data_IF_085827068815
#
_entry.id   IF_085827068815
#
_cell.length_a   1.000
_cell.length_b   1.000
_cell.length_c   1.000
_cell.angle_alpha   90.00
_cell.angle_beta   90.00
_cell.angle_gamma   90.00
#
_symmetry.space_group_name_H-M   'P 1'
#
loop_
_entity.id
_entity.type
_entity.pdbx_description
1 polymer ?
#
# COMPACT_ATOMS: atom_id res chain seq x y z
N UNK A 1 -191.91 47.99 43.34
CA UNK A 1 -192.64 47.78 43.29
C UNK A 1 -193.96 46.92 44.65
N UNK A 2 -194.64 47.72 44.60
CA UNK A 2 -195.75 47.40 45.93
C UNK A 2 -196.34 46.48 46.29
N UNK A 3 -197.04 45.89 47.44
CA UNK A 3 -197.89 45.23 47.95
C UNK A 3 -197.92 45.16 49.55
N UNK A 4 -199.34 45.09 50.01
CA UNK A 4 -199.58 45.84 51.40
C UNK A 4 -199.60 44.23 52.01
N UNK A 5 -199.18 44.42 53.65
CA UNK A 5 -199.09 43.53 54.96
C UNK A 5 -200.67 43.02 55.43
N UNK A 6 -200.36 42.47 56.76
CA UNK A 6 -201.71 42.63 57.67
C UNK A 6 -201.31 42.74 59.08
N UNK A 7 -202.10 42.55 59.91
CA UNK A 7 -201.80 43.51 61.74
C UNK A 7 -202.55 42.22 62.62
N UNK A 8 -201.99 42.55 63.71
CA UNK A 8 -202.58 41.42 64.58
C UNK A 8 -201.57 40.24 65.30
N UNK A 9 -201.37 39.82 66.27
CA UNK A 9 -201.93 40.41 68.02
C UNK A 9 -201.21 39.86 69.06
N UNK A 10 -201.37 40.38 70.68
CA UNK A 10 -200.66 40.38 71.31
C UNK A 10 -200.64 38.81 72.06
N UNK A 11 -199.87 38.26 72.52
CA UNK A 11 -199.85 36.97 73.48
C UNK A 11 -198.34 37.16 74.09
N UNK A 12 -198.17 36.40 75.56
CA UNK A 12 -197.13 36.34 76.72
C UNK A 12 -196.11 35.60 76.46
N UNK A 13 -194.89 35.29 76.51
CA UNK A 13 -194.17 34.63 77.24
C UNK A 13 -192.89 34.44 77.49
N UNK A 14 -191.52 34.13 77.99
CA UNK A 14 -190.49 34.52 78.61
C UNK A 14 -189.65 34.78 78.20
N UNK A 15 -188.86 35.10 79.00
CA UNK A 15 -187.34 35.70 79.08
C UNK A 15 -185.94 34.77 78.65
N UNK A 16 -186.10 33.22 79.15
CA UNK A 16 -184.73 32.48 79.23
C UNK A 16 -184.63 31.77 78.02
N UNK A 17 -185.58 31.86 77.17
CA UNK A 17 -185.53 30.96 75.68
C UNK A 17 -185.16 31.56 74.91
N UNK A 18 -184.94 33.13 74.74
CA UNK A 18 -184.47 34.54 74.67
C UNK A 18 -182.98 34.21 74.18
N UNK A 19 -182.37 34.16 75.82
CA UNK A 19 -180.82 33.80 75.93
C UNK A 19 -180.42 32.94 75.07
N UNK A 20 -180.84 31.49 75.06
CA UNK A 20 -180.15 30.59 74.88
C UNK A 20 -179.94 30.46 73.71
N UNK A 21 -180.86 31.01 72.75
CA UNK A 21 -180.90 31.03 71.39
C UNK A 21 -180.12 32.69 70.46
N UNK A 22 -180.21 33.84 71.63
CA UNK A 22 -179.10 34.44 71.21
C UNK A 22 -177.81 33.86 71.72
N UNK A 23 -177.64 32.93 72.76
CA UNK A 23 -176.00 32.31 72.53
C UNK A 23 -175.93 31.18 71.70
N UNK A 24 -176.91 30.42 71.00
CA UNK A 24 -176.49 30.07 70.08
C UNK A 24 -176.04 30.69 68.63
N UNK A 25 -176.81 31.65 68.30
CA UNK A 25 -176.60 32.39 67.33
C UNK A 25 -174.74 33.21 67.45
N UNK A 26 -174.73 33.52 69.03
CA UNK A 26 -173.13 34.01 68.77
C UNK A 26 -172.26 32.98 68.70
N UNK A 27 -172.42 31.27 69.23
CA UNK A 27 -171.34 30.83 68.69
C UNK A 27 -171.67 30.46 67.14
N UNK A 28 -173.04 30.43 66.22
CA UNK A 28 -172.70 30.36 64.96
C UNK A 28 -172.24 31.72 64.58
N UNK A 29 -172.25 33.13 65.08
CA UNK A 29 -171.58 34.05 64.48
C UNK A 29 -170.07 33.89 64.58
N UNK A 30 -169.67 33.28 65.75
CA UNK A 30 -168.13 33.21 65.70
C UNK A 30 -167.96 31.98 65.17
N UNK A 31 -168.36 30.91 64.90
CA UNK A 31 -167.75 30.39 63.92
C UNK A 31 -167.75 30.42 62.49
N UNK A 32 -168.39 31.12 61.93
CA UNK A 32 -168.75 32.11 61.13
C UNK A 32 -167.71 32.95 60.86
N UNK A 33 -167.37 33.57 62.07
CA UNK A 33 -165.93 34.73 61.55
C UNK A 33 -164.89 34.15 61.78
N UNK A 34 -164.17 32.80 63.08
CA UNK A 34 -163.50 32.34 62.77
C UNK A 34 -163.11 31.72 61.18
N UNK A 35 -164.06 30.67 60.61
CA UNK A 35 -164.11 30.83 59.30
C UNK A 35 -163.65 31.66 58.20
N UNK A 36 -164.27 33.05 58.42
CA UNK A 36 -163.90 34.39 57.58
C UNK A 36 -162.53 34.66 57.46
N UNK A 37 -161.94 34.52 59.06
CA UNK A 37 -160.32 34.79 59.86
C UNK A 37 -159.83 33.60 59.01
N UNK A 38 -159.98 33.02 59.14
CA UNK A 38 -158.91 31.33 58.42
C UNK A 38 -158.86 31.39 57.55
N UNK A 39 -159.89 31.88 56.83
CA UNK A 39 -160.09 32.44 54.91
C UNK A 39 -159.57 33.47 54.55
N UNK A 40 -159.46 34.33 55.66
CA UNK A 40 -158.29 35.73 55.47
C UNK A 40 -157.17 35.02 55.31
N UNK A 41 -156.95 34.45 56.61
CA UNK A 41 -155.48 33.70 56.88
C UNK A 41 -155.21 33.33 55.59
N UNK A 42 -155.72 31.95 55.36
CA UNK A 42 -155.56 31.42 54.06
C UNK A 42 -155.47 32.41 53.14
N UNK A 43 -156.11 33.48 52.84
CA UNK A 43 -155.75 34.09 51.53
C UNK A 43 -154.59 34.81 51.91
N UNK A 44 -153.97 34.99 53.06
CA UNK A 44 -152.69 35.75 53.24
C UNK A 44 -151.78 34.71 52.64
N UNK A 45 -151.93 33.53 53.18
CA UNK A 45 -150.63 32.82 53.34
C UNK A 45 -150.47 32.62 51.47
N UNK A 46 -151.58 31.95 51.07
CA UNK A 46 -151.78 31.87 49.50
C UNK A 46 -151.14 32.65 48.39
N UNK A 47 -150.96 33.99 49.35
CA UNK A 47 -150.58 35.10 48.36
C UNK A 47 -148.95 34.82 48.67
N UNK A 48 -149.25 35.32 49.74
CA UNK A 48 -147.01 34.82 49.76
C UNK A 48 -146.89 34.09 49.11
N UNK A 49 -147.26 32.79 49.55
CA UNK A 49 -147.05 31.45 48.49
C UNK A 49 -146.55 31.96 47.01
N UNK A 50 -147.43 32.45 46.24
CA UNK A 50 -147.70 32.68 45.22
C UNK A 50 -145.95 33.78 45.13
N UNK A 51 -146.27 34.98 45.79
CA UNK A 51 -145.16 35.97 45.79
C UNK A 51 -143.79 35.22 46.18
N UNK A 52 -143.61 34.43 46.69
CA UNK A 52 -142.60 33.87 47.39
C UNK A 52 -141.96 32.90 45.80
N UNK A 53 -143.25 32.15 44.93
CA UNK A 53 -142.59 31.48 43.99
C UNK A 53 -142.89 32.85 43.11
N UNK A 54 -143.42 33.50 42.82
CA UNK A 54 -143.13 34.72 41.45
C UNK A 54 -141.71 35.68 41.88
N UNK A 55 -140.98 36.11 42.59
CA UNK A 55 -139.95 35.62 43.29
C UNK A 55 -138.61 35.69 42.99
N UNK A 56 -138.60 33.86 43.56
CA UNK A 56 -137.23 33.01 43.00
C UNK A 56 -137.47 32.88 41.66
N UNK A 57 -138.91 33.11 40.51
CA UNK A 57 -138.69 32.87 39.28
C UNK A 57 -137.99 33.90 39.07
N UNK A 58 -138.62 35.12 39.08
CA UNK A 58 -137.65 36.30 38.82
C UNK A 58 -136.36 36.54 39.05
N UNK A 59 -135.79 36.39 40.38
CA UNK A 59 -135.14 36.38 40.54
C UNK A 59 -133.57 34.92 39.52
N UNK A 60 -134.19 33.78 39.68
CA UNK A 60 -133.64 33.14 37.99
C UNK A 60 -133.53 33.60 36.81
N UNK A 61 -134.77 34.78 36.25
CA UNK A 61 -134.82 35.87 35.28
C UNK A 61 -133.61 36.83 35.10
N UNK A 62 -133.23 37.26 36.75
CA UNK A 62 -132.61 38.54 36.78
C UNK A 62 -131.10 37.67 36.75
N UNK A 63 -131.05 36.66 36.97
CA UNK A 63 -129.74 36.01 37.32
C UNK A 63 -129.23 35.68 35.92
N UNK A 64 -130.26 35.18 34.87
CA UNK A 64 -129.83 34.91 33.70
C UNK A 64 -130.04 36.29 32.46
N UNK A 65 -130.60 37.04 32.84
CA UNK A 65 -130.32 38.42 32.01
C UNK A 65 -129.01 38.82 32.88
N UNK A 66 -128.54 38.64 34.38
CA UNK A 66 -126.79 39.10 34.34
C UNK A 66 -125.95 38.48 33.83
N UNK A 67 -126.35 37.23 33.80
CA UNK A 67 -125.08 36.12 32.88
C UNK A 67 -124.99 36.21 31.46
N UNK A 68 -126.71 36.96 31.18
CA UNK A 68 -125.92 37.73 29.73
C UNK A 68 -125.44 38.51 29.41
N UNK A 69 -125.38 39.78 30.35
CA UNK A 69 -124.97 41.07 29.95
C UNK A 69 -123.58 40.65 30.63
N UNK A 70 -122.84 39.49 31.53
CA UNK A 70 -121.49 39.54 32.16
C UNK A 70 -121.14 38.97 31.22
N UNK A 71 -121.56 37.96 30.50
CA UNK A 71 -120.93 36.96 29.05
C UNK A 71 -120.87 38.03 28.24
N UNK A 72 -121.73 38.77 28.02
CA UNK A 72 -121.38 40.29 26.42
C UNK A 72 -120.18 41.35 27.17
N UNK A 73 -120.46 41.71 27.88
CA UNK A 73 -119.05 42.52 28.40
C UNK A 73 -117.77 41.72 29.05
N UNK A 74 -118.01 40.65 29.32
CA UNK A 74 -116.33 39.32 29.12
C UNK A 74 -116.18 39.38 27.74
N UNK A 75 -117.02 38.49 27.45
CA UNK A 75 -116.66 38.78 25.68
C UNK A 75 -115.81 39.74 24.66
N UNK A 76 -116.70 40.97 25.16
CA UNK A 76 -116.01 41.92 24.32
C UNK A 76 -114.34 42.25 24.97
N UNK A 77 -114.64 42.29 26.51
CA UNK A 77 -112.82 42.24 26.95
C UNK A 77 -112.35 41.46 26.57
N UNK A 78 -112.46 40.09 26.64
CA UNK A 78 -111.25 39.01 26.30
C UNK A 78 -110.90 39.59 24.47
N UNK A 79 -112.20 40.20 23.60
CA UNK A 79 -111.43 40.31 22.12
C UNK A 79 -110.79 41.47 21.94
N UNK A 80 -110.84 42.40 23.22
CA UNK A 80 -110.15 43.78 23.07
C UNK A 80 -108.42 43.07 23.46
N UNK A 81 -108.53 42.07 24.61
CA UNK A 81 -106.89 41.47 25.32
C UNK A 81 -106.47 40.99 24.15
N UNK A 82 -107.02 40.08 23.57
CA UNK A 82 -106.35 39.24 21.99
C UNK A 82 -105.93 40.14 20.92
N UNK A 83 -106.87 41.35 20.87
CA UNK A 83 -106.25 42.14 20.19
C UNK A 83 -104.93 43.51 20.42
N UNK A 84 -104.72 43.45 21.63
CA UNK A 84 -103.87 43.91 22.36
C UNK A 84 -102.63 43.31 22.61
N UNK A 85 -102.86 42.03 22.48
CA UNK A 85 -101.81 40.47 22.64
C UNK A 85 -101.30 40.83 21.27
N UNK A 86 -102.50 40.24 20.07
CA UNK A 86 -101.89 39.85 19.00
C UNK A 86 -101.28 41.10 18.46
N UNK A 87 -101.26 42.46 18.54
CA UNK A 87 -100.65 43.71 18.42
C UNK A 87 -99.24 43.55 18.95
N UNK A 88 -99.29 43.26 20.27
CA UNK A 88 -97.80 43.01 20.98
C UNK A 88 -97.22 42.11 20.69
N UNK A 89 -97.42 40.92 19.94
CA UNK A 89 -96.85 39.67 19.66
C UNK A 89 -96.64 40.32 18.06
N UNK A 90 -96.93 41.03 16.99
CA UNK A 90 -96.40 41.08 15.56
C UNK A 90 -95.34 42.32 15.90
N UNK A 91 -94.65 43.18 16.94
CA UNK A 91 -94.02 44.52 17.00
C UNK A 91 -93.07 43.31 17.82
N UNK A 92 -93.19 42.15 18.61
CA UNK A 92 -92.12 41.72 19.13
C UNK A 92 -91.54 40.62 17.65
N UNK A 93 -92.60 40.24 16.98
CA UNK A 93 -92.14 39.25 15.91
C UNK A 93 -91.16 40.09 14.79
N UNK A 94 -91.57 41.99 14.54
CA UNK A 94 -90.81 42.52 13.23
C UNK A 94 -89.66 42.84 14.23
N UNK A 95 -89.28 43.17 15.38
CA UNK A 95 -88.51 43.17 16.03
C UNK A 95 -87.15 42.29 15.87
N UNK A 96 -87.72 40.81 16.34
CA UNK A 96 -87.25 39.47 15.96
C UNK A 96 -86.38 39.52 14.32
N UNK A 97 -87.10 40.03 13.63
CA UNK A 97 -87.15 39.67 12.38
C UNK A 97 -85.77 40.65 11.48
N UNK A 98 -86.20 41.74 12.66
CA UNK A 98 -85.14 42.72 11.89
C UNK A 98 -83.87 42.55 12.97
N UNK A 99 -83.48 41.59 13.99
CA UNK A 99 -82.65 41.37 14.74
C UNK A 99 -81.63 40.55 14.04
N UNK A 100 -82.58 39.65 13.57
CA UNK A 100 -82.58 38.07 12.47
C UNK A 100 -81.42 38.75 11.20
N UNK A 101 -82.20 39.46 10.48
CA UNK A 101 -81.93 40.08 9.38
C UNK A 101 -80.58 41.06 9.62
N UNK A 102 -80.30 41.51 11.07
CA UNK A 102 -78.90 42.17 11.24
C UNK A 102 -77.94 41.17 11.01
N UNK A 103 -78.32 40.24 11.51
CA UNK A 103 -77.44 39.25 12.28
C UNK A 103 -77.09 38.05 10.75
N UNK A 104 -78.03 37.99 9.83
CA UNK A 104 -77.90 37.63 8.45
C UNK A 104 -76.48 38.35 7.95
N UNK A 105 -76.54 39.60 7.73
CA UNK A 105 -75.62 39.96 7.27
C UNK A 105 -74.34 40.61 8.10
N UNK A 106 -74.20 40.34 9.12
CA UNK A 106 -73.08 40.16 9.83
C UNK A 106 -72.25 39.43 9.84
N UNK A 107 -72.89 38.10 9.65
CA UNK A 107 -72.82 37.12 9.36
C UNK A 107 -72.19 36.47 7.93
N UNK A 108 -72.80 37.31 7.05
CA UNK A 108 -72.40 37.05 5.71
C UNK A 108 -70.46 38.12 5.40
N UNK A 109 -70.83 39.25 6.15
CA UNK A 109 -69.79 39.91 6.21
C UNK A 109 -68.66 39.65 6.60
N UNK A 110 -68.98 38.78 7.75
CA UNK A 110 -67.76 38.24 8.19
C UNK A 110 -66.75 36.77 7.79
N UNK A 111 -68.31 35.95 7.14
CA UNK A 111 -67.94 35.18 6.34
C UNK A 111 -66.92 36.04 4.89
N UNK A 112 -67.00 36.69 4.71
CA UNK A 112 -66.43 37.52 3.25
C UNK A 112 -64.95 38.05 4.05
N UNK A 113 -64.94 38.49 4.80
CA UNK A 113 -63.43 38.89 4.96
C UNK A 113 -62.31 37.86 5.91
N UNK A 114 -63.39 36.74 6.29
CA UNK A 114 -62.55 35.52 6.81
C UNK A 114 -61.86 34.49 5.18
N UNK A 115 -63.01 35.02 3.98
CA UNK A 115 -62.49 34.36 2.83
C UNK A 115 -61.64 35.09 2.43
N UNK A 116 -62.17 36.79 2.42
CA UNK A 116 -60.64 37.89 1.86
C UNK A 116 -59.38 37.44 3.11
N UNK A 117 -59.81 37.35 3.89
CA UNK A 117 -57.96 37.11 4.65
C UNK A 117 -56.92 35.86 4.63
N UNK A 118 -58.05 34.28 4.67
CA UNK A 118 -57.76 33.37 4.11
C UNK A 118 -56.59 33.24 2.37
N UNK A 119 -58.04 34.04 1.56
CA UNK A 119 -56.52 34.03 0.08
C UNK A 119 -55.84 34.88 0.35
N UNK A 120 -55.53 36.26 0.83
CA UNK A 120 -54.60 36.93 1.34
C UNK A 120 -53.31 35.71 2.13
N UNK A 121 -53.91 34.79 2.91
CA UNK A 121 -52.64 34.39 3.44
C UNK A 121 -52.05 33.13 2.94
N UNK A 122 -53.23 32.61 1.46
CA UNK A 122 -52.57 31.93 0.71
C UNK A 122 -51.44 32.81 -0.83
N UNK A 123 -51.77 33.56 -0.68
CA UNK A 123 -51.42 34.85 -1.71
C UNK A 123 -49.47 35.00 -0.98
N UNK A 124 -49.64 35.66 0.37
CA UNK A 124 -48.19 35.67 0.82
C UNK A 124 -47.75 33.93 0.88
N UNK A 125 -48.43 32.83 0.92
CA UNK A 125 -47.51 31.52 1.22
C UNK A 125 -47.09 31.31 -0.26
N UNK A 126 -47.43 31.35 -1.26
CA UNK A 126 -47.09 30.95 -2.63
C UNK A 126 -46.26 31.89 -2.76
N UNK A 127 -46.21 33.08 -2.70
CA UNK A 127 -45.09 34.41 -2.79
C UNK A 127 -43.88 33.77 -2.31
N UNK A 128 -43.90 33.13 -0.92
CA UNK A 128 -43.13 32.70 -0.10
C UNK A 128 -42.33 31.26 -0.59
N UNK A 129 -43.39 30.63 -1.29
CA UNK A 129 -42.93 29.02 -1.73
C UNK A 129 -41.93 29.44 -3.01
N UNK A 130 -42.05 30.28 -3.68
CA UNK A 130 -41.48 31.41 -4.94
C UNK A 130 -40.10 31.61 -4.62
N UNK A 131 -40.19 32.29 -3.96
CA UNK A 131 -38.81 32.85 -3.01
C UNK A 131 -37.84 32.09 -2.72
N UNK A 132 -38.62 30.78 -1.99
CA UNK A 132 -37.71 29.59 -1.70
C UNK A 132 -37.35 28.62 -2.61
N UNK A 133 -37.92 28.74 -3.73
CA UNK A 133 -37.80 27.91 -5.08
C UNK A 133 -36.79 29.01 -5.88
N UNK A 134 -36.81 30.03 -6.01
CA UNK A 134 -35.87 30.66 -6.75
C UNK A 134 -34.25 30.81 -5.97
N UNK A 135 -34.15 30.62 -4.57
CA UNK A 135 -33.68 30.64 -3.73
C UNK A 135 -32.44 29.01 -3.88
N UNK A 136 -33.40 28.01 -3.90
CA UNK A 136 -32.42 26.75 -4.07
C UNK A 136 -32.34 26.93 -5.46
N UNK A 137 -33.38 26.96 -6.54
CA UNK A 137 -32.23 26.71 -8.15
C UNK A 137 -31.27 27.91 -7.99
N UNK A 138 -30.89 28.97 -7.78
CA UNK A 138 -29.46 30.06 -7.56
C UNK A 138 -28.66 29.23 -6.83
N UNK A 139 -29.26 28.06 -5.98
CA UNK A 139 -27.78 27.04 -5.09
C UNK A 139 -27.65 25.76 -5.75
N UNK A 140 -28.36 25.53 -6.70
CA UNK A 140 -28.21 24.43 -7.25
C UNK A 140 -26.78 24.96 -8.44
N UNK A 141 -27.46 25.84 -9.05
CA UNK A 141 -27.07 26.46 -9.63
C UNK A 141 -25.59 26.80 -10.27
N UNK A 142 -25.23 27.53 -8.62
CA UNK A 142 -24.36 27.76 -7.68
C UNK A 142 -22.92 26.45 -7.78
N UNK A 143 -23.81 25.53 -6.88
CA UNK A 143 -23.11 24.01 -6.26
C UNK A 143 -22.77 23.41 -7.77
N UNK A 144 -23.79 23.38 -8.61
CA UNK A 144 -22.92 23.04 -9.96
C UNK A 144 -22.03 23.48 -10.77
N UNK A 145 -22.14 24.73 -11.19
CA UNK A 145 -20.79 25.44 -11.41
C UNK A 145 -19.99 25.39 -10.56
N UNK A 146 -19.65 25.49 -9.28
CA UNK A 146 -18.41 25.29 -8.76
C UNK A 146 -17.80 23.77 -8.52
N UNK A 147 -19.07 22.59 -8.56
CA UNK A 147 -18.22 21.16 -9.04
C UNK A 147 -17.72 20.93 -10.58
N UNK A 148 -18.18 21.97 -11.41
CA UNK A 148 -18.10 21.57 -13.12
C UNK A 148 -16.74 22.43 -13.03
N UNK A 149 -16.42 23.55 -12.21
CA UNK A 149 -15.50 24.52 -12.01
C UNK A 149 -14.47 23.09 -11.68
N UNK A 150 -14.29 23.05 -10.47
CA UNK A 150 -13.38 22.03 -9.89
C UNK A 150 -13.14 20.95 -10.46
N UNK A 151 -13.99 19.77 -11.08
CA UNK A 151 -14.15 18.66 -11.97
C UNK A 151 -12.81 18.93 -13.27
N UNK A 152 -13.13 20.54 -13.87
CA UNK A 152 -12.20 20.52 -15.21
C UNK A 152 -10.90 21.33 -14.18
N UNK A 153 -10.61 22.29 -13.40
CA UNK A 153 -9.28 22.17 -13.47
C UNK A 153 -8.78 20.78 -12.25
N UNK A 154 -9.56 20.35 -11.80
CA UNK A 154 -8.70 18.81 -11.56
C UNK A 154 -8.14 17.87 -12.30
N UNK A 155 -8.90 17.95 -13.43
CA UNK A 155 -8.45 16.84 -14.80
C UNK A 155 -7.77 17.57 -15.48
N UNK A 156 -7.46 19.00 -15.89
CA UNK A 156 -6.56 19.69 -16.29
C UNK A 156 -5.17 19.48 -15.45
N UNK A 157 -5.07 19.88 -14.32
CA UNK A 157 -4.10 19.51 -13.56
C UNK A 157 -3.35 18.05 -13.76
N UNK A 158 -4.38 17.03 -13.22
CA UNK A 158 -4.08 15.53 -13.53
C UNK A 158 -3.26 15.35 -14.91
N UNK A 159 -3.78 15.92 -16.14
CA UNK A 159 -3.60 16.14 -17.44
C UNK A 159 -2.00 16.46 -17.78
N UNK A 160 -1.86 17.86 -17.01
CA UNK A 160 -0.43 18.20 -17.09
C UNK A 160 0.47 17.57 -16.15
N UNK A 161 0.07 16.76 -15.25
CA UNK A 161 1.14 15.91 -14.56
C UNK A 161 1.52 14.86 -15.38
N UNK A 162 0.67 14.44 -15.99
CA UNK A 162 0.66 12.83 -16.50
C UNK A 162 1.65 13.09 -17.67
N UNK A 163 1.43 14.36 -18.54
CA UNK A 163 1.89 14.59 -19.64
C UNK A 163 3.07 15.00 -19.34
N UNK A 164 3.68 15.71 -18.43
CA UNK A 164 4.97 16.25 -17.40
C UNK A 164 5.90 15.01 -17.38
N UNK A 165 5.35 13.56 -16.55
CA UNK A 165 5.99 12.51 -16.17
C UNK A 165 6.23 11.99 -17.33
N UNK A 166 5.22 11.80 -18.20
CA UNK A 166 5.77 10.74 -19.58
C UNK A 166 7.35 11.74 -20.35
N UNK A 167 7.26 12.98 -20.42
CA UNK A 167 8.59 14.04 -21.10
C UNK A 167 9.60 13.31 -20.21
N UNK A 168 9.49 13.60 -18.72
CA UNK A 168 10.54 13.19 -17.95
C UNK A 168 11.08 11.84 -18.19
N UNK A 169 9.90 10.64 -17.75
CA UNK A 169 10.19 9.35 -18.27
C UNK A 169 10.86 9.29 -19.62
N UNK A 170 10.66 9.62 -20.71
CA UNK A 170 11.42 9.38 -21.98
C UNK A 170 12.69 9.94 -21.96
N UNK A 171 12.77 11.34 -21.60
CA UNK A 171 14.19 12.00 -21.40
C UNK A 171 15.17 11.49 -20.79
N UNK A 172 14.55 10.72 -19.37
CA UNK A 172 15.26 9.77 -18.66
C UNK A 172 15.96 8.51 -19.13
N UNK A 173 14.90 7.77 -20.38
CA UNK A 173 15.05 6.63 -20.82
C UNK A 173 16.33 7.19 -22.18
N UNK A 174 16.08 8.47 -22.85
CA UNK A 174 17.24 8.91 -23.66
C UNK A 174 18.34 8.80 -22.95
N UNK A 175 18.70 9.45 -22.19
CA UNK A 175 19.44 10.09 -21.28
C UNK A 175 20.55 8.62 -20.77
N UNK A 176 19.53 7.84 -20.01
CA UNK A 176 19.77 6.31 -19.87
C UNK A 176 21.00 5.57 -21.03
N UNK A 177 20.33 5.76 -22.20
CA UNK A 177 20.77 4.79 -23.51
C UNK A 177 21.71 5.50 -24.03
N UNK A 178 22.06 7.07 -24.25
CA UNK A 178 23.20 7.67 -24.17
C UNK A 178 24.51 7.31 -23.07
N UNK A 179 23.86 7.38 -22.25
CA UNK A 179 24.95 6.89 -20.91
C UNK A 179 25.40 5.14 -21.06
N UNK A 180 24.82 4.17 -21.41
CA UNK A 180 25.01 3.42 -21.26
C UNK A 180 26.08 3.05 -22.93
N UNK A 181 25.71 3.98 -24.08
CA UNK A 181 26.26 3.70 -25.41
C UNK A 181 27.95 4.46 -24.99
N UNK A 182 28.03 5.73 -24.33
CA UNK A 182 29.55 5.94 -23.83
C UNK A 182 30.11 5.11 -23.26
N UNK A 183 29.30 4.19 -22.13
CA UNK A 183 30.04 3.65 -21.39
C UNK A 183 30.15 2.71 -21.76
N UNK A 184 29.78 1.35 -23.10
CA UNK A 184 29.78 0.39 -23.86
C UNK A 184 31.25 1.36 -24.86
N UNK A 185 30.87 2.11 -25.53
CA UNK A 185 32.20 2.41 -26.05
C UNK A 185 33.59 2.76 -25.25
N UNK A 186 33.29 3.39 -23.97
CA UNK A 186 34.86 3.55 -23.40
C UNK A 186 35.50 1.56 -22.89
N UNK A 187 34.33 0.80 -22.24
CA UNK A 187 34.55 -0.37 -22.39
C UNK A 187 35.32 -0.88 -23.93
N UNK A 188 35.23 -0.53 -24.91
CA UNK A 188 35.70 -1.17 -26.01
C UNK A 188 36.69 -0.69 -26.42
N UNK A 189 37.15 0.59 -26.10
CA UNK A 189 38.83 1.60 -26.62
C UNK A 189 39.39 0.76 -25.42
N UNK A 190 38.95 1.10 -24.01
CA UNK A 190 39.96 0.31 -22.70
C UNK A 190 40.07 -0.95 -23.33
N UNK A 191 39.44 -2.01 -23.89
CA UNK A 191 39.61 -3.62 -24.29
C UNK A 191 41.07 -3.58 -25.09
N UNK A 192 40.12 -2.36 -26.18
CA UNK A 192 41.15 -2.38 -27.61
C UNK A 192 42.92 -1.54 -27.05
N UNK A 193 42.90 -0.90 -26.20
CA UNK A 193 44.02 -0.54 -25.45
C UNK A 193 44.84 -1.39 -25.12
N UNK A 194 44.27 -2.14 -23.97
CA UNK A 194 44.81 -3.53 -23.40
C UNK A 194 45.10 -4.40 -24.12
N UNK A 195 44.46 -4.74 -24.96
CA UNK A 195 44.93 -5.69 -26.88
C UNK A 195 46.11 -4.95 -27.47
N UNK A 196 46.17 -3.67 -27.74
CA UNK A 196 47.12 -3.65 -28.02
C UNK A 196 48.81 -3.18 -26.84
N UNK A 197 48.38 -2.34 -26.39
CA UNK A 197 49.30 -3.20 -25.36
C UNK A 197 50.13 -4.46 -25.19
N UNK A 198 49.07 -5.19 -24.77
CA UNK A 198 49.51 -6.87 -24.79
C UNK A 198 50.55 -7.22 -25.62
N UNK A 199 50.10 -6.84 -26.83
CA UNK A 199 50.67 -7.32 -28.56
C UNK A 199 51.70 -6.81 -28.41
N UNK A 200 51.75 -5.10 -28.11
CA UNK A 200 53.62 -4.52 -28.02
C UNK A 200 54.63 -5.00 -27.03
N UNK A 201 53.82 -5.13 -25.68
CA UNK A 201 55.15 -6.15 -24.91
C UNK A 201 55.33 -7.15 -25.77
N UNK A 202 54.24 -8.44 -26.27
CA UNK A 202 54.51 -9.96 -26.85
C UNK A 202 55.45 -9.27 -27.64
N UNK A 203 54.99 -8.45 -28.69
CA UNK A 203 56.27 -8.43 -30.08
C UNK A 203 57.30 -7.98 -30.00
N UNK A 204 57.88 -6.67 -28.51
CA UNK A 204 59.37 -6.56 -27.58
C UNK A 204 59.53 -8.05 -27.27
N UNK A 205 58.94 -8.75 -26.56
CA UNK A 205 59.59 -9.62 -25.84
C UNK A 205 59.92 -11.15 -26.74
N UNK A 206 59.57 -10.72 -28.17
CA UNK A 206 59.59 -11.64 -28.84
C UNK A 206 61.01 -11.31 -30.25
N UNK A 207 61.45 -9.60 -29.96
CA UNK A 207 62.05 -9.08 -31.05
C UNK A 207 63.43 -9.39 -30.01
N UNK A 208 63.30 -8.85 -28.70
CA UNK A 208 64.50 -9.16 -27.82
C UNK A 208 65.35 -10.46 -27.66
N UNK A 209 63.98 -10.98 -27.71
CA UNK A 209 64.22 -12.97 -28.14
C UNK A 209 65.18 -13.33 -29.21
N UNK A 210 64.63 -12.58 -30.50
CA UNK A 210 65.59 -12.63 -31.45
C UNK A 210 66.20 -11.97 -31.49
N UNK A 211 67.07 -10.81 -31.14
CA UNK A 211 68.08 -10.13 -31.12
C UNK A 211 69.52 -10.50 -29.94
N UNK A 212 68.74 -11.56 -28.91
CA UNK A 212 69.74 -12.72 -28.09
C UNK A 212 69.89 -13.91 -29.21
N UNK A 213 68.97 -14.66 -29.98
CA UNK A 213 69.21 -15.40 -30.66
C UNK A 213 70.07 -14.87 -31.61
N UNK A 214 70.43 -14.14 -32.27
CA UNK A 214 71.19 -13.64 -33.24
C UNK A 214 72.65 -13.02 -32.91
N UNK A 215 72.67 -12.47 -31.46
CA UNK A 215 73.96 -12.14 -30.69
C UNK A 215 74.40 -13.56 -30.52
N UNK A 216 73.88 -14.49 -29.85
CA UNK A 216 74.70 -15.91 -29.33
C UNK A 216 74.90 -16.03 -30.48
N UNK A 217 74.01 -16.29 -31.80
CA UNK A 217 74.51 -17.17 -32.86
C UNK A 217 75.49 -16.81 -33.36
N UNK A 218 75.76 -15.24 -33.60
CA UNK A 218 77.16 -14.50 -33.96
C UNK A 218 78.47 -14.93 -32.91
N UNK A 219 78.43 -14.55 -32.00
CA UNK A 219 79.45 -15.03 -30.87
C UNK A 219 79.87 -16.69 -30.56
N UNK A 220 78.85 -17.96 -31.04
CA UNK A 220 79.21 -18.97 -31.27
C UNK A 220 79.80 -18.85 -32.87
N UNK A 221 79.50 -18.31 -34.18
CA UNK A 221 79.70 -18.26 -34.74
C UNK A 221 81.11 -17.87 -35.40
N UNK A 222 81.81 -16.90 -34.67
CA UNK A 222 83.08 -16.21 -34.14
C UNK A 222 83.45 -17.19 -33.18
N UNK A 223 83.56 -17.95 -31.98
CA UNK A 223 83.81 -19.15 -31.46
C UNK A 223 84.61 -20.03 -32.30
N UNK A 224 83.41 -20.53 -33.23
CA UNK A 224 83.84 -21.99 -33.76
C UNK A 224 84.63 -20.85 -34.71
N UNK A 225 84.88 -20.10 -35.66
CA UNK A 225 86.08 -19.48 -36.23
C UNK A 225 87.41 -19.21 -35.74
N UNK A 226 87.27 -18.76 -33.99
CA UNK A 226 88.47 -18.93 -33.81
C UNK A 226 88.77 -20.18 -33.50
N UNK A 227 88.46 -21.40 -33.07
CA UNK A 227 88.33 -22.76 -32.78
C UNK A 227 88.96 -23.55 -34.47
N UNK A 228 88.29 -22.75 -35.33
CA UNK A 228 89.05 -23.29 -36.78
C UNK A 228 90.32 -22.66 -37.02
N UNK A 229 90.46 -21.47 -36.62
CA UNK A 229 91.24 -20.81 -36.79
C UNK A 229 92.80 -21.15 -35.96
N UNK A 230 92.87 -21.62 -34.78
CA UNK A 230 93.47 -22.37 -34.02
C UNK A 230 93.99 -23.71 -34.20
N UNK A 231 92.71 -24.30 -35.02
CA UNK A 231 92.98 -25.90 -35.16
C UNK A 231 93.94 -25.75 -36.88
N UNK A 232 93.50 -24.79 -37.61
CA UNK A 232 94.39 -25.04 -39.00
C UNK A 232 95.65 -24.47 -38.79
N UNK A 233 95.87 -23.49 -38.19
CA UNK A 233 97.15 -22.24 -37.56
C UNK A 233 98.28 -23.72 -36.64
N UNK A 234 97.68 -24.50 -35.81
CA UNK A 234 98.12 -25.42 -35.03
C UNK A 234 98.31 -26.62 -36.02
N UNK A 235 97.73 -27.00 -37.48
CA UNK A 235 97.55 -27.85 -38.38
C UNK A 235 98.95 -27.21 -39.07
N UNK A 236 98.85 -26.02 -39.67
CA UNK A 236 100.14 -25.52 -40.39
C UNK A 236 101.58 -25.77 -39.62
N UNK A 237 101.66 -24.82 -38.64
CA UNK A 237 102.82 -24.83 -37.58
C UNK A 237 103.01 -26.38 -37.54
N UNK A 238 102.39 -27.40 -37.00
CA UNK A 238 102.55 -28.28 -36.90
C UNK A 238 102.80 -28.78 -38.48
N UNK A 239 102.49 -28.83 -40.06
CA UNK A 239 102.45 -30.01 -40.55
C UNK A 239 104.01 -29.71 -41.42
N UNK A 240 104.68 -28.33 -41.32
CA UNK A 240 106.38 -29.01 -41.30
C UNK A 240 107.25 -29.64 -40.15
N UNK A 241 106.55 -29.64 -39.06
CA UNK A 241 107.06 -30.58 -37.59
C UNK A 241 106.70 -31.94 -38.16
N UNK A 242 105.49 -32.10 -38.88
CA UNK A 242 104.53 -33.43 -38.96
C UNK A 242 105.45 -34.10 -40.47
N UNK A 243 105.82 -33.25 -41.04
CA UNK A 243 106.52 -33.57 -42.71
C UNK A 243 107.95 -34.27 -42.36
N UNK A 244 108.37 -32.86 -41.52
CA UNK A 244 109.73 -33.41 -41.24
C UNK A 244 109.67 -34.70 -40.20
N UNK A 245 109.17 -34.84 -39.39
CA UNK A 245 108.83 -36.08 -38.98
C UNK A 245 108.76 -37.56 -39.88
N UNK A 246 107.28 -37.41 -40.47
CA UNK A 246 107.25 -38.65 -41.78
C UNK A 246 108.34 -39.05 -42.55
N UNK A 247 109.05 -37.49 -43.21
CA UNK A 247 110.03 -37.67 -43.92
C UNK A 247 111.47 -38.37 -43.32
N UNK A 248 111.14 -38.19 -41.99
CA UNK A 248 112.29 -38.96 -40.96
C UNK A 248 111.81 -40.35 -41.17
N UNK A 249 110.60 -40.53 -40.64
CA UNK A 249 109.86 -41.95 -40.53
C UNK A 249 110.51 -42.37 -41.40
N UNK A 250 110.06 -42.47 -43.16
CA UNK A 250 110.29 -42.86 -44.17
C UNK A 250 111.53 -43.15 -44.58
N UNK A 251 112.75 -42.63 -44.01
CA UNK A 251 114.14 -42.46 -43.87
C UNK A 251 114.37 -43.34 -42.70
N UNK A 252 113.34 -43.72 -41.78
CA UNK A 252 114.27 -44.62 -40.61
C UNK A 252 113.26 -45.96 -41.46
N UNK A 253 112.48 -46.16 -41.80
CA UNK A 253 111.69 -47.32 -42.31
C UNK A 253 113.02 -47.79 -44.09
N UNK A 254 113.42 -46.66 -44.43
CA UNK A 254 114.46 -47.00 -45.23
C UNK A 254 115.73 -46.94 -45.18
N UNK A 255 116.24 -46.80 -43.97
CA UNK A 255 116.82 -46.80 -43.28
C UNK A 255 117.24 -48.53 -42.51
N UNK A 256 116.06 -49.36 -42.09
CA UNK A 256 115.74 -50.59 -42.00
C UNK A 256 115.67 -51.20 -42.23
N UNK A 257 115.57 -50.60 -43.96
CA UNK A 257 115.72 -51.56 -44.95
C UNK A 257 116.98 -51.94 -45.61
N UNK A 258 117.92 -50.63 -45.71
CA UNK A 258 119.41 -51.02 -46.12
C UNK A 258 120.31 -51.46 -45.02
N UNK A 259 119.63 -51.51 -43.62
CA UNK A 259 120.28 -52.01 -42.59
C UNK A 259 120.21 -54.02 -43.20
N UNK A 260 118.98 -54.01 -43.44
CA UNK A 260 118.28 -55.15 -43.62
C UNK A 260 119.45 -55.71 -44.43
N UNK A 261 119.26 -54.68 -45.87
CA UNK A 261 120.05 -55.47 -47.02
C UNK A 261 121.53 -55.34 -46.64
N UNK A 262 122.20 -54.55 -45.96
CA UNK A 262 123.44 -54.56 -45.49
C UNK A 262 123.68 -55.90 -44.03
N UNK A 263 122.54 -55.56 -43.27
CA UNK A 263 122.98 -56.94 -42.59
C UNK A 263 123.19 -58.11 -43.04
N UNK A 264 122.10 -58.63 -44.28
CA UNK A 264 121.98 -59.21 -45.89
C UNK A 264 123.77 -59.39 -45.91
N UNK A 265 124.40 -58.52 -46.70
CA UNK A 265 125.75 -58.69 -46.95
C UNK A 265 126.04 -58.71 -46.17
N UNK A 266 126.43 -58.19 -44.86
CA UNK A 266 127.33 -58.13 -43.63
C UNK A 266 127.14 -59.80 -43.34
N UNK A 267 125.83 -60.76 -43.46
CA UNK A 267 125.95 -62.11 -43.23
C UNK A 267 126.74 -62.93 -44.08
N UNK A 268 126.50 -62.84 -45.52
CA UNK A 268 127.34 -63.35 -46.42
C UNK A 268 128.69 -62.50 -45.81
N UNK A 269 129.17 -61.64 -45.34
CA UNK A 269 130.89 -61.55 -45.29
C UNK A 269 131.02 -62.25 -44.06
N UNK A 270 129.58 -62.12 -43.33
CA UNK A 270 130.10 -63.00 -41.64
C UNK A 270 129.88 -64.58 -42.17
N UNK A 271 129.44 -65.30 -43.05
CA UNK A 271 129.76 -66.33 -43.22
C UNK A 271 131.30 -66.66 -44.11
N UNK A 272 131.47 -66.12 -45.04
CA UNK A 272 133.23 -65.77 -45.88
C UNK A 272 134.27 -65.22 -43.84
N UNK A 273 133.52 -64.78 -43.26
CA UNK A 273 134.67 -63.98 -41.73
C UNK A 273 134.06 -65.23 -40.80
N UNK A 274 133.43 -66.29 -41.06
CA UNK A 274 132.92 -66.86 -40.24
C UNK A 274 134.17 -68.22 -40.40
N UNK A 275 134.14 -68.75 -41.59
CA UNK A 275 135.56 -69.42 -42.04
C UNK A 275 136.53 -68.82 -42.25
N UNK A 276 136.97 -68.00 -41.52
CA UNK A 276 138.23 -67.21 -40.71
C UNK A 276 138.55 -66.82 -39.20
N UNK A 277 136.96 -66.45 -38.82
CA UNK A 277 137.39 -66.90 -36.90
C UNK A 277 136.64 -67.82 -36.79
N UNK A 278 136.68 -69.10 -36.89
CA UNK A 278 136.54 -70.30 -36.85
C UNK A 278 138.44 -70.40 -37.07
N UNK A 279 139.01 -69.67 -36.92
CA UNK A 279 140.47 -69.44 -36.96
C UNK A 279 140.65 -68.55 -35.72
N UNK A 280 139.98 -67.80 -35.05
CA UNK A 280 140.16 -66.66 -34.09
C UNK A 280 139.17 -66.20 -33.64
N UNK A 281 138.40 -67.02 -32.86
CA UNK A 281 137.52 -66.33 -31.34
C UNK A 281 137.96 -64.63 -30.56
N UNK A 282 137.25 -64.49 -30.26
CA UNK A 282 136.24 -63.75 -29.50
C UNK A 282 136.07 -62.35 -29.25
N UNK A 283 135.18 -61.51 -28.90
CA UNK A 283 133.14 -61.80 -28.95
C UNK A 283 132.66 -61.31 -27.33
N UNK A 284 131.56 -61.19 -27.54
CA UNK A 284 130.88 -60.62 -26.90
C UNK A 284 130.90 -59.07 -25.91
N UNK A 285 129.92 -58.16 -25.21
CA UNK A 285 128.75 -58.08 -25.22
C UNK A 285 128.17 -56.07 -24.89
N UNK A 286 127.10 -55.85 -24.44
CA UNK A 286 125.73 -56.06 -24.75
C UNK A 286 124.51 -54.89 -23.59
N UNK A 287 123.87 -55.05 -24.07
CA UNK A 287 122.29 -54.46 -23.07
C UNK A 287 122.60 -53.33 -22.14
N UNK A 288 121.51 -52.26 -21.89
CA UNK A 288 119.92 -52.40 -21.76
C UNK A 288 118.87 -51.57 -20.99
N UNK A 289 117.74 -51.02 -21.08
CA UNK A 289 116.85 -50.60 -20.18
C UNK A 289 117.25 -49.48 -19.74
N UNK A 290 115.68 -48.72 -18.73
CA UNK A 290 114.38 -48.62 -19.14
C UNK A 290 113.25 -46.82 -18.85
N UNK A 291 112.21 -46.77 -17.67
CA UNK A 291 111.38 -45.88 -17.75
C UNK A 291 110.91 -45.60 -15.99
N UNK A 292 110.11 -45.00 -16.14
CA UNK A 292 108.62 -44.25 -14.73
C UNK A 292 109.39 -43.37 -13.60
N UNK A 293 108.24 -42.49 -13.13
CA UNK A 293 106.50 -42.01 -13.30
C UNK A 293 106.38 -40.71 -11.99
N UNK A 294 105.04 -40.46 -11.89
CA UNK A 294 104.08 -39.68 -11.16
C UNK A 294 104.64 -38.13 -11.34
N UNK A 295 103.69 -37.75 -10.01
CA UNK A 295 102.27 -37.89 -9.33
C UNK A 295 101.48 -36.32 -8.58
N UNK A 296 100.33 -36.37 -8.13
CA UNK A 296 99.85 -34.71 -7.99
C UNK A 296 98.73 -34.66 -6.71
N UNK A 297 98.62 -33.39 -6.16
CA UNK A 297 97.81 -32.65 -5.24
C UNK A 297 97.50 -31.64 -5.37
N UNK A 298 95.73 -30.99 -5.71
CA UNK A 298 95.40 -29.53 -5.23
C UNK A 298 93.44 -29.46 -5.38
N UNK A 299 92.68 -29.85 -4.67
CA UNK A 299 91.19 -29.30 -4.99
C UNK A 299 90.71 -30.09 -3.79
N UNK A 300 90.22 -29.08 -2.99
CA UNK A 300 88.98 -29.33 -1.57
C UNK A 300 87.83 -27.98 -1.37
N UNK A 301 88.98 -26.85 -1.13
CA UNK A 301 88.25 -25.78 -0.20
C UNK A 301 86.71 -25.08 -1.31
N UNK A 302 86.74 -25.21 -2.22
CA UNK A 302 85.71 -24.69 -2.88
C UNK A 302 84.07 -25.42 -2.69
N UNK A 303 84.36 -26.33 -2.06
CA UNK A 303 82.71 -26.82 -2.17
C UNK A 303 82.16 -26.13 -0.78
N UNK A 304 82.74 -26.37 0.40
CA UNK A 304 82.37 -26.31 2.14
C UNK A 304 81.41 -24.90 2.18
N UNK A 305 82.37 -23.73 1.49
CA UNK A 305 81.44 -22.54 1.75
C UNK A 305 80.38 -22.05 0.79
N UNK A 306 80.08 -23.06 -0.15
CA UNK A 306 78.68 -22.83 -0.67
C UNK A 306 77.93 -23.37 -0.51
N UNK A 307 77.99 -24.90 0.54
CA UNK A 307 76.80 -25.54 1.18
C UNK A 307 76.41 -24.45 2.43
N UNK A 308 77.56 -24.05 3.11
CA UNK A 308 76.80 -23.17 4.27
C UNK A 308 75.95 -22.35 3.68
N UNK A 309 75.73 -21.79 2.71
CA UNK A 309 75.13 -20.25 2.52
C UNK A 309 73.64 -21.04 1.87
N UNK A 310 73.41 -22.08 1.61
CA UNK A 310 72.12 -23.17 1.32
C UNK A 310 71.58 -23.40 2.22
N UNK A 311 72.34 -23.78 3.62
CA UNK A 311 71.46 -23.99 4.75
C UNK A 311 70.83 -22.84 5.29
N UNK A 312 71.55 -21.65 5.22
CA UNK A 312 71.26 -20.46 6.17
C UNK A 312 69.81 -19.72 5.03
N UNK A 313 69.78 -20.02 3.93
CA UNK A 313 68.67 -19.72 3.21
C UNK A 313 67.37 -20.35 3.43
N UNK A 314 67.36 -22.13 3.70
CA UNK A 314 66.47 -22.76 3.70
C UNK A 314 66.15 -22.77 5.37
N UNK A 315 66.97 -22.67 6.20
CA UNK A 315 66.73 -22.21 7.84
C UNK A 315 65.77 -20.81 8.12
N UNK A 316 65.51 -19.87 7.01
CA UNK A 316 65.22 -18.61 7.16
C UNK A 316 63.65 -19.15 6.03
N UNK A 317 63.43 -19.65 5.26
CA UNK A 317 62.33 -20.30 4.97
C UNK A 317 61.59 -20.91 5.85
N UNK A 318 62.09 -22.15 6.25
CA UNK A 318 61.40 -22.81 7.60
C UNK A 318 60.74 -21.73 8.33
N UNK A 319 61.07 -21.18 9.18
CA UNK A 319 60.87 -20.10 10.12
C UNK A 319 59.92 -19.36 9.74
N UNK A 320 59.65 -18.96 8.59
CA UNK A 320 58.14 -18.06 8.03
C UNK A 320 57.36 -19.18 7.77
N UNK A 321 57.49 -20.46 7.33
CA UNK A 321 56.38 -21.27 6.62
C UNK A 321 56.00 -21.80 8.75
N UNK A 322 56.51 -21.59 9.34
CA UNK A 322 55.97 -22.06 10.95
C UNK A 322 54.96 -21.11 11.31
N UNK A 323 55.47 -19.60 11.43
CA UNK A 323 54.37 -18.70 11.79
C UNK A 323 53.64 -18.70 10.67
N UNK A 324 53.12 -18.95 9.23
CA UNK A 324 52.35 -18.61 8.56
C UNK A 324 51.27 -20.00 8.95
N UNK A 325 52.26 -21.28 8.81
CA UNK A 325 51.05 -22.52 9.36
C UNK A 325 50.56 -22.46 11.12
N UNK A 326 50.79 -21.44 11.45
CA UNK A 326 50.23 -20.85 12.95
C UNK A 326 48.84 -20.08 12.54
N UNK A 327 48.18 -19.23 11.16
CA UNK A 327 46.92 -19.03 11.20
C UNK A 327 46.47 -19.23 9.65
N UNK A 328 46.61 -20.77 9.31
CA UNK A 328 45.65 -21.38 8.85
C UNK A 328 44.47 -22.16 9.67
N UNK A 329 43.47 -22.48 8.95
CA UNK A 329 42.54 -22.98 9.60
C UNK A 329 42.77 -24.54 9.82
N UNK A 330 42.01 -25.43 9.98
CA UNK A 330 42.38 -26.81 10.83
C UNK A 330 41.90 -27.38 9.24
N UNK A 331 40.83 -27.23 8.62
CA UNK A 331 40.34 -27.91 6.98
C UNK A 331 41.29 -27.38 6.05
N UNK A 332 42.43 -26.34 5.94
CA UNK A 332 43.57 -26.06 5.21
C UNK A 332 44.79 -26.98 5.60
N UNK A 333 45.10 -27.44 7.05
CA UNK A 333 46.28 -28.36 7.74
C UNK A 333 45.82 -29.35 6.75
N UNK A 334 44.87 -29.78 6.64
CA UNK A 334 43.94 -30.95 6.21
C UNK A 334 43.94 -31.17 4.64
N UNK A 335 43.99 -30.64 3.87
CA UNK A 335 44.43 -30.41 2.41
C UNK A 335 45.26 -31.32 1.76
N UNK A 336 44.98 -32.36 1.55
CA UNK A 336 46.32 -32.96 0.37
C UNK A 336 45.72 -32.95 -0.92
N UNK A 337 45.69 -31.67 -1.61
CA UNK A 337 45.79 -31.39 -3.56
C UNK A 337 46.43 -32.50 -4.02
N UNK A 338 46.15 -33.77 -4.25
CA UNK A 338 46.86 -34.15 -5.04
C UNK A 338 45.91 -33.71 -6.60
N UNK A 339 46.40 -33.09 -7.58
CA UNK A 339 46.32 -32.59 -8.85
C UNK A 339 45.96 -33.87 -9.51
N UNK A 340 45.73 -34.65 -9.87
CA UNK A 340 45.09 -35.75 -10.86
C UNK A 340 45.18 -35.01 -12.10
N UNK A 341 46.29 -35.26 -13.11
CA UNK A 341 45.60 -34.74 -14.14
C UNK A 341 44.55 -35.65 -15.14
N UNK A 342 43.92 -34.63 -15.81
CA UNK A 342 43.10 -35.10 -16.91
C UNK A 342 43.04 -36.84 -17.46
N UNK A 343 42.25 -37.33 -17.99
CA UNK A 343 41.98 -38.67 -18.38
C UNK A 343 42.47 -38.12 -20.05
N UNK A 344 43.79 -38.59 -19.98
CA UNK A 344 44.12 -38.53 -21.65
C UNK A 344 43.30 -39.63 -22.67
N UNK A 345 42.51 -38.93 -23.79
CA UNK A 345 41.53 -39.63 -24.25
C UNK A 345 42.46 -40.32 -25.61
N UNK A 346 42.23 -41.40 -25.90
CA UNK A 346 43.25 -42.29 -26.77
C UNK A 346 43.52 -41.89 -28.26
N UNK A 347 45.07 -41.72 -29.04
CA UNK A 347 45.12 -41.64 -30.37
C UNK A 347 46.42 -41.93 -30.42
N UNK A 348 46.55 -42.90 -31.79
CA UNK A 348 47.32 -43.77 -32.12
C UNK A 348 48.72 -42.83 -32.40
N UNK A 349 50.36 -43.47 -31.94
CA UNK A 349 51.89 -42.70 -32.99
C UNK A 349 51.85 -42.34 -34.23
N UNK A 350 52.72 -41.80 -34.24
CA UNK A 350 53.73 -41.83 -35.62
C UNK A 350 53.40 -40.45 -36.56
N UNK A 351 53.96 -39.32 -36.39
CA UNK A 351 54.84 -38.61 -36.67
C UNK A 351 56.20 -37.99 -36.01
N UNK A 352 57.39 -37.37 -36.60
CA UNK A 352 58.21 -36.66 -35.68
C UNK A 352 58.16 -35.21 -35.90
N UNK A 353 58.01 -34.50 -34.73
CA UNK A 353 59.04 -32.76 -35.43
C UNK A 353 59.14 -32.04 -33.59
N UNK A 354 59.86 -31.39 -33.79
CA UNK A 354 60.65 -30.45 -32.75
C UNK A 354 59.79 -30.42 -31.74
N UNK A 355 58.27 -30.02 -32.17
CA UNK A 355 57.34 -29.51 -30.53
C UNK A 355 57.42 -29.98 -29.74
N UNK A 356 57.54 -31.61 -29.90
CA UNK A 356 57.94 -32.05 -28.49
C UNK A 356 58.49 -32.27 -27.80
N UNK A 357 60.19 -31.92 -28.40
CA UNK A 357 61.03 -31.50 -27.65
C UNK A 357 60.68 -30.35 -26.44
N UNK A 358 60.20 -28.92 -27.25
CA UNK A 358 60.04 -28.02 -26.43
C UNK A 358 58.96 -28.13 -25.51
N UNK A 359 57.85 -28.93 -26.00
CA UNK A 359 56.52 -29.22 -24.97
C UNK A 359 57.32 -29.91 -24.02
N UNK A 360 58.50 -31.04 -23.90
CA UNK A 360 58.75 -31.47 -22.94
C UNK A 360 60.17 -31.07 -21.70
N UNK A 361 60.70 -30.22 -22.72
CA UNK A 361 61.47 -28.90 -22.14
C UNK A 361 60.65 -28.01 -21.41
N UNK A 362 59.45 -27.44 -21.79
CA UNK A 362 58.45 -26.34 -20.83
C UNK A 362 57.77 -27.32 -20.06
N UNK A 363 57.51 -28.72 -20.42
CA UNK A 363 57.81 -29.88 -19.08
C UNK A 363 58.61 -29.54 -18.23
N UNK A 364 59.36 -30.17 -18.09
CA UNK A 364 60.16 -29.83 -17.54
C UNK A 364 60.67 -28.33 -16.44
N UNK A 365 60.19 -27.15 -16.94
CA UNK A 365 60.13 -26.24 -15.93
C UNK A 365 59.17 -25.97 -15.47
N UNK A 366 57.84 -26.53 -15.76
CA UNK A 366 56.69 -26.74 -15.40
C UNK A 366 57.43 -27.34 -13.92
N UNK A 367 58.08 -29.13 -14.49
CA UNK A 367 58.27 -29.64 -12.81
C UNK A 367 59.13 -29.02 -12.10
N UNK A 368 59.98 -28.50 -12.30
CA UNK A 368 60.85 -27.37 -11.38
C UNK A 368 60.06 -26.77 -10.82
N UNK A 369 58.87 -25.93 -11.32
CA UNK A 369 58.11 -25.32 -10.51
C UNK A 369 56.61 -25.37 -9.90
N UNK A 370 56.48 -27.24 -10.06
CA UNK A 370 54.84 -27.57 -9.94
C UNK A 370 55.19 -27.61 -8.13
N UNK A 371 55.95 -27.70 -7.35
CA UNK A 371 55.97 -27.97 -6.22
C UNK A 371 55.63 -26.48 -5.41
N UNK A 372 55.42 -25.36 -6.07
CA UNK A 372 55.15 -23.97 -5.57
C UNK A 372 53.96 -23.72 -5.95
N UNK A 373 53.04 -24.92 -6.80
CA UNK A 373 51.91 -25.05 -7.44
C UNK A 373 50.80 -25.17 -6.40
N UNK A 374 51.04 -25.96 -5.21
CA UNK A 374 50.04 -26.04 -3.76
C UNK A 374 50.47 -24.79 -3.13
N UNK A 375 51.17 -23.55 -3.02
CA UNK A 375 51.86 -22.56 -2.61
C UNK A 375 50.67 -21.99 -3.62
N UNK A 376 50.25 -21.00 -4.01
CA UNK A 376 49.94 -20.47 -5.38
C UNK A 376 48.18 -20.83 -5.10
N UNK A 377 47.93 -22.20 -4.86
CA UNK A 377 46.35 -22.48 -4.52
C UNK A 377 46.22 -22.04 -3.45
N UNK A 378 46.91 -22.27 -2.56
CA UNK A 378 46.64 -21.85 -1.03
C UNK A 378 46.52 -20.73 -0.57
N UNK A 379 47.43 -19.71 -1.43
CA UNK A 379 47.66 -18.29 -1.69
C UNK A 379 45.97 -17.53 -1.92
N UNK A 380 46.14 -18.19 -3.01
CA UNK A 380 44.65 -18.04 -4.12
C UNK A 380 43.45 -18.02 -3.25
N UNK A 381 43.33 -19.32 -2.45
CA UNK A 381 42.18 -19.49 -1.58
C UNK A 381 42.04 -18.40 -0.39
N UNK A 382 42.77 -18.32 0.59
CA UNK A 382 42.44 -17.17 1.21
C UNK A 382 42.39 -15.87 0.93
N UNK A 383 43.30 -15.39 -0.23
CA UNK A 383 42.78 -14.42 -0.98
C UNK A 383 41.53 -14.35 -1.23
N UNK A 384 40.76 -15.59 -1.41
CA UNK A 384 38.96 -15.68 -2.01
C UNK A 384 37.98 -15.00 -0.76
N UNK A 385 38.83 -16.01 0.03
CA UNK A 385 38.07 -16.14 1.60
C UNK A 385 38.56 -14.97 2.08
N UNK A 386 39.07 -14.22 2.44
CA UNK A 386 39.18 -13.03 2.67
C UNK A 386 38.34 -11.73 1.81
N UNK A 387 38.06 -11.76 0.38
CA UNK A 387 36.93 -10.87 0.21
C UNK A 387 35.62 -11.05 0.60
N UNK A 388 35.29 -12.54 0.50
CA UNK A 388 33.90 -12.98 0.93
C UNK A 388 33.65 -12.30 2.59
N UNK A 389 34.59 -12.77 3.32
CA UNK A 389 34.46 -11.80 4.78
C UNK A 389 34.54 -10.41 4.53
N UNK A 390 35.14 -9.59 3.87
CA UNK A 390 35.44 -8.58 3.64
C UNK A 390 33.81 -7.96 3.27
N UNK A 391 33.11 -8.38 2.29
CA UNK A 391 31.48 -8.63 1.86
C UNK A 391 30.51 -8.67 2.44
N UNK A 392 31.11 -10.01 3.75
CA UNK A 392 30.14 -9.63 4.65
C UNK A 392 30.28 -8.71 5.55
N UNK A 393 31.41 -8.73 6.41
CA UNK A 393 31.58 -7.83 7.23
C UNK A 393 30.39 -6.54 6.77
N UNK A 394 30.85 -5.97 5.03
CA UNK A 394 30.09 -4.75 4.62
C UNK A 394 28.52 -4.46 4.92
N UNK A 395 27.94 -5.68 4.06
CA UNK A 395 26.60 -6.33 4.65
C UNK A 395 25.67 -6.57 5.61
N UNK A 396 26.65 -6.86 7.10
CA UNK A 396 26.39 -7.00 8.57
C UNK A 396 26.41 -5.64 8.89
N UNK A 397 27.89 -4.62 8.89
CA UNK A 397 27.57 -3.31 8.97
C UNK A 397 26.32 -2.44 8.62
N UNK A 398 26.32 -2.66 7.37
CA UNK A 398 24.65 -2.22 6.42
C UNK A 398 23.21 -2.34 7.47
N UNK A 399 22.94 -3.70 7.84
CA UNK A 399 21.97 -3.88 8.59
C UNK A 399 22.38 -3.86 10.11
N UNK A 400 23.45 -3.77 10.70
CA UNK A 400 23.38 -3.28 12.21
C UNK A 400 23.26 -1.91 11.98
N UNK A 401 23.47 -1.03 11.15
CA UNK A 401 23.20 0.46 11.28
C UNK A 401 21.79 0.60 10.84
N UNK A 402 20.87 -0.13 9.99
CA UNK A 402 19.78 -0.57 9.48
C UNK A 402 18.53 -0.79 11.24
N UNK A 403 19.19 -1.36 11.78
CA UNK A 403 18.92 -2.25 13.02
C UNK A 403 18.57 -1.43 13.62
N UNK A 404 19.78 -0.39 14.06
CA UNK A 404 20.45 0.45 15.03
C UNK A 404 19.05 1.67 14.63
N UNK A 405 19.00 2.00 13.29
CA UNK A 405 17.81 3.29 13.01
C UNK A 405 16.52 3.29 13.24
N UNK A 406 15.95 1.92 13.11
CA UNK A 406 14.63 1.28 13.38
C UNK A 406 14.79 1.75 15.12
N UNK A 407 15.67 0.56 15.61
CA UNK A 407 15.23 0.72 17.26
C UNK A 407 15.09 2.14 17.63
N UNK A 408 16.30 2.96 17.02
CA UNK A 408 16.21 4.45 17.22
C UNK A 408 14.81 5.20 17.25
N UNK A 409 14.27 5.01 16.37
CA UNK A 409 12.90 4.90 15.58
C UNK A 409 11.59 4.39 16.73
N UNK A 410 12.10 3.73 17.20
CA UNK A 410 11.26 2.66 18.22
C UNK A 410 10.87 3.01 19.25
N UNK A 411 12.17 3.68 20.04
CA UNK A 411 12.23 4.47 21.11
C UNK A 411 11.87 6.08 21.27
N UNK A 412 12.45 6.80 20.01
CA UNK A 412 11.65 7.82 20.00
C UNK A 412 10.43 7.81 19.78
N UNK A 413 10.08 6.44 19.69
CA UNK A 413 8.02 6.98 19.24
C UNK A 413 7.76 6.35 20.78
N UNK A 414 8.29 5.95 22.18
CA UNK A 414 7.71 5.64 22.96
C UNK A 414 8.29 6.35 23.94
N UNK A 415 9.61 7.30 24.33
CA UNK A 415 9.71 8.33 24.84
C UNK A 415 10.08 9.29 24.45
N UNK A 416 9.20 10.48 24.83
CA UNK A 416 8.73 11.37 24.50
C UNK A 416 10.32 12.73 24.80
N UNK A 417 11.39 12.38 24.01
CA UNK A 417 12.28 13.13 23.35
C UNK A 417 12.46 14.93 22.69
N UNK A 418 13.25 15.43 23.31
CA UNK A 418 13.28 17.05 22.44
C UNK A 418 13.71 16.43 21.11
N UNK A 419 13.98 15.41 20.63
CA UNK A 419 14.14 15.61 18.97
C UNK A 419 12.99 15.25 18.74
N UNK A 420 11.74 14.11 19.08
CA UNK A 420 10.46 13.55 19.00
C UNK A 420 9.88 14.91 18.80
N UNK A 421 9.65 15.47 19.42
CA UNK A 421 9.24 17.25 19.82
C UNK A 421 9.31 17.74 18.77
N UNK A 422 10.39 17.93 17.93
CA UNK A 422 10.64 18.61 16.44
C UNK A 422 10.50 17.94 15.76
N UNK A 423 9.99 16.68 14.90
CA UNK A 423 9.58 16.40 13.95
C UNK A 423 8.12 16.06 14.17
N UNK A 424 7.37 15.82 12.77
CA UNK A 424 6.15 15.85 12.27
C UNK A 424 5.96 13.88 13.06
N UNK A 425 5.08 14.15 13.98
CA UNK A 425 5.03 12.79 14.92
C UNK A 425 3.73 12.87 15.91
N UNK A 426 2.63 11.55 15.40
CA UNK A 426 1.59 11.49 15.75
C UNK A 426 0.77 12.31 17.33
N UNK A 427 1.80 12.62 17.91
CA UNK A 427 1.95 12.99 20.08
C UNK A 427 1.45 14.27 19.49
N UNK A 428 1.58 15.30 18.42
CA UNK A 428 1.69 16.86 18.41
C UNK A 428 1.28 16.93 16.87
N UNK A 429 -0.26 16.62 16.48
CA UNK A 429 -0.48 17.38 15.50
C UNK A 429 -1.04 18.74 14.91
N UNK A 430 -0.11 19.46 15.18
CA UNK A 430 -0.05 20.51 14.50
C UNK A 430 -0.40 21.29 12.95
N UNK A 431 -1.86 20.81 13.37
CA UNK A 431 -2.74 21.67 12.49
C UNK A 431 -2.08 23.04 11.60
N UNK A 432 -1.08 23.32 10.73
CA UNK A 432 -0.81 24.34 10.29
C UNK A 432 -1.62 24.93 8.95
N UNK A 433 -2.55 25.76 9.17
CA UNK A 433 -3.38 26.20 7.98
C UNK A 433 -2.58 26.50 6.59
N UNK A 434 -2.57 25.98 5.67
CA UNK A 434 -1.67 25.94 4.47
C UNK A 434 -1.14 27.45 3.86
N UNK A 435 -0.15 27.92 4.68
CA UNK A 435 0.47 28.87 3.47
C UNK A 435 0.48 28.49 2.16
N UNK A 436 -0.08 28.67 1.47
CA UNK A 436 0.06 28.76 -0.59
C UNK A 436 1.51 29.30 -0.32
N UNK A 437 2.46 28.24 -0.65
CA UNK A 437 3.87 29.03 -1.64
C UNK A 437 4.08 27.45 -1.84
N UNK A 438 5.05 27.92 -3.21
CA UNK A 438 4.99 26.74 -4.62
C UNK A 438 6.08 25.53 -4.30
N UNK A 439 5.25 24.44 -4.90
CA UNK A 439 6.13 23.11 -4.71
C UNK A 439 7.21 22.94 -6.03
N UNK A 440 8.08 21.81 -5.46
CA UNK A 440 8.76 21.65 -6.11
C UNK A 440 8.80 20.06 -6.25
N UNK A 441 9.19 18.96 -6.93
CA UNK A 441 8.79 18.05 -6.83
C UNK A 441 9.74 16.83 -6.70
N UNK A 442 9.77 15.88 -5.84
CA UNK A 442 9.98 14.63 -5.45
C UNK A 442 9.66 13.28 -5.72
N UNK A 443 9.98 11.83 -5.99
CA UNK A 443 9.66 10.80 -7.26
C UNK A 443 8.14 10.22 -6.84
N UNK A 444 7.64 9.28 -7.51
CA UNK A 444 6.89 8.27 -7.22
C UNK A 444 7.26 7.26 -6.65
N UNK A 445 6.58 6.72 -5.61
CA UNK A 445 6.63 5.32 -4.92
C UNK A 445 6.33 4.18 -5.84
N UNK A 446 7.12 2.90 -5.98
CA UNK A 446 6.24 1.88 -6.73
C UNK A 446 5.03 1.76 -6.12
N UNK A 447 3.72 1.17 -7.16
CA UNK A 447 2.81 0.04 -5.82
C UNK A 447 2.80 -0.66 -5.61
N UNK A 448 2.52 -1.66 -4.84
CA UNK A 448 2.75 -3.41 -4.22
C UNK A 448 2.03 -4.25 -5.53
N UNK A 449 2.53 -4.81 -5.83
CA UNK A 449 2.11 -6.24 -6.40
C UNK A 449 1.00 -7.38 -6.04
N UNK A 450 0.04 -6.70 -6.00
CA UNK A 450 -1.02 -8.06 -5.80
C UNK A 450 -1.01 -9.10 -6.02
N UNK A 451 -0.45 -10.44 -5.89
CA UNK A 451 -0.64 -11.70 -6.50
C UNK A 451 -1.69 -12.39 -6.14
N UNK A 452 -2.67 -12.46 -7.01
CA UNK A 452 -3.63 -13.53 -7.40
C UNK A 452 -3.22 -14.75 -7.96
N UNK A 453 -3.07 -15.77 -7.02
CA UNK A 453 -3.25 -17.16 -7.88
C UNK A 453 -4.40 -18.07 -6.79
N UNK A 454 -5.25 -18.53 -7.58
CA UNK A 454 -6.27 -19.60 -7.38
C UNK A 454 -5.31 -20.96 -7.09
N UNK A 455 -5.54 -21.73 -6.32
CA UNK A 455 -6.68 -22.72 -6.23
C UNK A 455 -6.34 -23.62 -4.65
N UNK A 456 -7.86 -24.39 -4.13
CA UNK A 456 -8.25 -25.21 -3.81
C UNK A 456 -7.32 -25.05 -2.02
#
# INVERSE_FOLDING_TARGET
MAKKGKKGGKGKMTEEEKQLFLQQKALAEEEIKKKKEAMLIKEFTDKMETEEQATAVNDLKLVDRWRLVFRKVRAKELRNDIAVLSQTFERVLDHKDTVIKCLEVEVNSMREQSARCHGSHLDHIDRLLELQKERLGTLEQQWNTELEELCTAFNNEREQVLSQHREECAYLEDVHFAMEQCHREVDAETRQEFMSTRNDIKNRNMEEKNALRVHFGGEAEELWHQIQEAVWSYSDSTENRNTTFQTLLTRDEGSVLEIDIQMKKIHKMQYSIAQLRSKVTCGQKQDSDDRQALGAIRRSDGAAKKLQSVIDKGGRLLRITELCRKLEREDEKSLNFFCQPPPTEERSPESSTSMERQIRELAKGILEHSGLESVWHRYNKVLLERLCLVREQAVLGQQNGHLRLMLRRYLDGITVSNSTMRQRNTLLMVTTPARRHPELPLPPHRPAHVLLQHTR
#
